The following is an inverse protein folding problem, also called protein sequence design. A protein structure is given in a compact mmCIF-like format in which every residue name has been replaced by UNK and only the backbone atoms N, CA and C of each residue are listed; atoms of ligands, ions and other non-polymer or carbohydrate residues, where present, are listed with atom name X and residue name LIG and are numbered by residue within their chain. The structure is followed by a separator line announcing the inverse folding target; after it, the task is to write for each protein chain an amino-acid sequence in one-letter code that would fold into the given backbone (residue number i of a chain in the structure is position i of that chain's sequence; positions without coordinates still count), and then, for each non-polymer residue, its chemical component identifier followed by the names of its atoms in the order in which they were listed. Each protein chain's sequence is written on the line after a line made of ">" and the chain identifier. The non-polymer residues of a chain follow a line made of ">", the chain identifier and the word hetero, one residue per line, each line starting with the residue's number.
data_IF_140454712450
#
_entry.id   IF_140454712450
#
_cell.length_a   1.000
_cell.length_b   1.000
_cell.length_c   1.000
_cell.angle_alpha   90.00
_cell.angle_beta   90.00
_cell.angle_gamma   90.00
#
_symmetry.space_group_name_H-M   'P 1'
#
loop_
_entity.id
_entity.type
_entity.pdbx_description
1 polymer ?
#
# COMPACT_ATOMS: atom_id res chain seq x y z
N UNK A 1 -4.10 33.34 25.57
CA UNK A 1 -4.47 32.35 25.31
C UNK A 1 -3.38 31.39 23.77
N UNK A 2 -2.36 30.67 24.03
CA UNK A 2 -1.42 30.07 23.46
C UNK A 2 -1.94 29.09 22.51
N UNK A 3 -2.05 29.55 21.19
CA UNK A 3 -2.55 28.09 20.24
C UNK A 3 -1.37 27.52 20.12
N UNK A 4 -1.00 26.61 20.82
CA UNK A 4 -0.09 25.09 20.46
C UNK A 4 0.14 24.59 19.31
N UNK A 5 0.99 25.15 18.27
CA UNK A 5 1.30 24.30 16.83
C UNK A 5 1.87 23.21 17.28
N UNK A 6 0.95 21.86 16.89
CA UNK A 6 1.71 20.68 17.19
C UNK A 6 2.15 20.36 15.93
N UNK A 7 3.72 20.29 15.56
CA UNK A 7 4.75 20.01 14.65
C UNK A 7 4.32 18.52 14.57
N UNK A 8 3.69 18.40 13.43
CA UNK A 8 3.52 16.45 12.89
C UNK A 8 4.96 16.61 11.84
N UNK A 9 5.87 16.00 12.88
CA UNK A 9 7.07 14.69 11.81
C UNK A 9 6.43 14.21 10.74
N UNK A 10 6.22 14.19 9.59
CA UNK A 10 6.16 13.02 8.78
C UNK A 10 7.34 12.45 8.97
N UNK A 11 6.88 11.71 9.93
CA UNK A 11 8.54 10.58 9.32
C UNK A 11 8.41 9.74 7.88
N UNK A 12 9.30 10.26 6.96
CA UNK A 12 10.16 10.25 6.04
C UNK A 12 10.63 8.69 5.78
N UNK A 13 10.14 7.87 6.03
CA UNK A 13 10.17 6.45 6.10
C UNK A 13 9.72 5.74 5.34
N UNK A 14 9.79 5.51 3.93
CA UNK A 14 8.93 4.75 2.83
C UNK A 14 8.83 3.42 3.78
N UNK A 15 7.78 3.03 3.72
CA UNK A 15 7.93 1.47 3.96
C UNK A 15 7.84 0.17 3.09
N UNK A 16 8.36 0.81 2.43
CA UNK A 16 9.06 0.08 1.45
C UNK A 16 10.59 0.46 1.07
N UNK A 17 11.43 -0.39 1.91
CA UNK A 17 12.97 -0.48 1.65
C UNK A 17 13.48 -1.49 0.79
N UNK A 18 12.37 -2.42 0.40
CA UNK A 18 12.63 -3.67 0.21
C UNK A 18 12.40 -4.54 -1.48
N UNK A 19 11.91 -3.39 -2.11
CA UNK A 19 11.56 -3.57 -3.68
C UNK A 19 12.33 -2.73 -4.78
N UNK A 20 13.60 -2.19 -4.31
CA UNK A 20 14.67 -1.82 -5.49
C UNK A 20 14.54 -2.10 -6.75
N UNK A 21 13.95 -3.61 -6.79
CA UNK A 21 14.57 -4.24 -8.26
C UNK A 21 13.29 -4.24 -9.31
N UNK A 22 11.65 -3.64 -8.20
CA UNK A 22 11.05 -3.19 -9.03
C UNK A 22 10.78 -2.07 -10.16
N UNK A 23 10.11 -1.90 -11.07
CA UNK A 23 9.80 -0.69 -11.85
C UNK A 23 9.38 0.65 -11.14
N UNK A 24 10.18 1.46 -11.37
CA UNK A 24 9.78 2.96 -10.66
C UNK A 24 8.26 2.96 -11.04
N UNK A 25 7.65 2.94 -11.69
CA UNK A 25 5.72 2.90 -12.25
C UNK A 25 5.26 2.35 -11.03
N UNK A 26 5.50 0.58 -10.95
CA UNK A 26 5.29 0.00 -9.75
C UNK A 26 4.97 0.83 -8.61
N UNK A 27 6.93 1.16 -7.96
CA UNK A 27 6.77 2.11 -6.72
C UNK A 27 5.85 2.88 -6.46
N UNK A 28 5.87 3.85 -7.30
CA UNK A 28 5.06 5.21 -7.27
C UNK A 28 3.39 5.13 -7.25
N UNK A 29 2.94 3.70 -8.14
CA UNK A 29 1.42 3.75 -8.19
C UNK A 29 1.35 3.34 -6.76
N UNK A 30 1.84 2.23 -5.81
CA UNK A 30 1.91 1.46 -4.25
C UNK A 30 2.09 2.63 -3.52
N UNK A 31 3.15 3.23 -4.10
CA UNK A 31 2.94 4.70 -2.82
C UNK A 31 1.47 5.29 -3.04
N UNK A 32 1.29 5.45 -4.20
CA UNK A 32 -0.17 6.66 -4.38
C UNK A 32 -1.09 5.88 -3.45
N UNK A 33 -1.00 4.22 -3.80
CA UNK A 33 -2.49 3.50 -3.09
C UNK A 33 -2.08 3.52 -1.88
N UNK A 34 -1.32 3.43 -1.05
CA UNK A 34 -1.13 3.43 0.11
C UNK A 34 -1.64 5.10 0.88
N UNK A 35 -0.89 6.01 0.08
CA UNK A 35 -1.28 7.85 0.45
C UNK A 35 -3.04 7.58 0.14
N UNK A 36 -3.02 7.07 -0.65
CA UNK A 36 -4.79 7.56 -1.16
C UNK A 36 -5.58 6.72 -0.37
N UNK A 37 -4.97 5.58 0.07
CA UNK A 37 -6.24 4.76 0.89
C UNK A 37 -5.79 4.69 2.62
N UNK A 38 -5.17 6.08 2.96
CA UNK A 38 -5.05 5.37 4.47
C UNK A 38 -5.74 5.76 5.37
N UNK A 39 -6.22 4.82 5.80
CA UNK A 39 -7.22 5.69 6.96
C UNK A 39 -6.31 5.81 8.14
N UNK A 40 -6.91 7.36 9.00
CA UNK A 40 -6.45 7.74 10.46
C UNK A 40 -6.84 6.48 11.03
N UNK A 41 -6.17 5.84 11.58
CA UNK A 41 -7.18 4.95 12.74
C UNK A 41 -6.91 6.09 14.12
N UNK A 42 -8.14 5.74 15.52
CA UNK A 42 -8.05 6.94 16.24
C UNK A 42 -6.71 6.95 17.14
N UNK A 43 -5.38 6.33 16.07
CA UNK A 43 -3.91 6.14 16.73
C UNK A 43 -3.62 7.70 16.07
N UNK A 44 -3.05 8.50 16.65
CA UNK A 44 -2.31 9.77 15.79
C UNK A 44 -1.20 9.59 16.04
N UNK A 45 -0.58 8.95 14.75
CA UNK A 45 0.97 8.25 13.98
C UNK A 45 1.32 7.56 13.46
N UNK A 46 -0.02 6.92 13.08
CA UNK A 46 0.44 6.05 11.99
C UNK A 46 -0.54 5.82 10.86
N UNK A 47 -0.54 6.59 9.72
CA UNK A 47 -1.48 6.26 8.43
C UNK A 47 -1.19 4.68 8.24
N UNK A 48 -2.29 3.97 8.44
CA UNK A 48 -2.23 2.33 8.35
C UNK A 48 -3.09 1.90 7.08
N UNK A 49 -3.01 2.45 5.80
CA UNK A 49 -3.65 1.48 4.72
C UNK A 49 -3.62 -0.29 5.22
N UNK A 50 -4.75 -0.48 5.03
CA UNK A 50 -5.10 -2.02 4.74
C UNK A 50 -4.16 -3.27 4.57
N UNK A 51 -3.12 -4.04 4.84
CA UNK A 51 -2.13 -4.78 4.51
C UNK A 51 -2.54 -5.54 3.37
N UNK A 52 -4.03 -6.42 2.92
CA UNK A 52 -4.45 -6.99 2.46
C UNK A 52 -5.26 -6.43 1.29
N UNK A 53 -5.43 -4.86 1.47
CA UNK A 53 -5.52 -4.27 0.18
C UNK A 53 -4.31 -3.63 0.07
N UNK A 54 -3.27 -3.85 0.31
CA UNK A 54 -1.94 -3.09 0.01
C UNK A 54 -1.26 -4.02 -1.19
N UNK A 55 -1.38 -5.42 -0.69
CA UNK A 55 -1.54 -6.68 -1.50
C UNK A 55 -2.12 -7.30 -2.28
N UNK A 56 -3.48 -6.95 -2.42
CA UNK A 56 -4.53 -6.80 -3.40
C UNK A 56 -4.05 -5.93 -4.59
N UNK A 57 -3.92 -4.62 -4.50
CA UNK A 57 -3.56 -3.45 -5.49
C UNK A 57 -1.91 -4.12 -6.05
N UNK A 58 -0.83 -4.61 -5.07
CA UNK A 58 0.50 -4.97 -5.61
C UNK A 58 0.48 -5.80 -6.21
N UNK A 59 -0.15 -6.94 -6.34
CA UNK A 59 -0.21 -7.99 -7.50
C UNK A 59 -1.01 -7.55 -8.37
N UNK A 60 -2.28 -7.12 -8.43
CA UNK A 60 -2.83 -6.54 -9.56
C UNK A 60 -1.86 -5.07 -10.61
N UNK A 61 -1.00 -4.61 -10.16
CA UNK A 61 -0.35 -3.82 -10.56
C UNK A 61 0.93 -4.87 -11.27
N UNK A 62 1.49 -5.65 -10.38
CA UNK A 62 2.01 -6.03 -11.00
C UNK A 62 1.99 -7.21 -12.20
N UNK A 63 0.71 -8.06 -11.80
CA UNK A 63 -0.04 -8.43 -13.38
C UNK A 63 -0.30 -7.47 -14.43
N UNK A 64 -0.79 -6.23 -14.21
CA UNK A 64 -0.93 -4.86 -15.32
C UNK A 64 0.70 -4.81 -15.75
N UNK A 65 1.51 -4.83 -15.36
CA UNK A 65 2.99 -4.79 -15.92
C UNK A 65 3.68 -5.60 -15.88
N UNK A 66 2.73 -6.61 -16.01
CA UNK A 66 3.44 -7.70 -16.90
C UNK A 66 4.92 -8.36 -16.18
N UNK A 67 4.87 -8.10 -14.63
CA UNK A 67 6.10 -9.13 -14.06
C UNK A 67 6.22 -10.36 -14.30
N UNK A 68 7.25 -10.95 -14.17
CA UNK A 68 7.52 -12.23 -13.65
C UNK A 68 6.72 -13.34 -12.84
N UNK A 69 6.67 -14.09 -12.79
CA UNK A 69 6.23 -15.18 -11.85
C UNK A 69 7.26 -14.91 -10.79
N UNK A 70 8.51 -15.00 -10.82
CA UNK A 70 9.51 -14.95 -9.79
C UNK A 70 8.94 -14.03 -8.66
N UNK A 71 8.88 -12.60 -9.61
CA UNK A 71 8.33 -11.15 -9.18
C UNK A 71 7.00 -11.38 -8.41
N UNK A 72 6.18 -12.01 -8.88
CA UNK A 72 4.77 -12.23 -7.86
C UNK A 72 5.09 -12.98 -7.42
N UNK A 73 5.56 -14.05 -6.77
CA UNK A 73 6.17 -15.32 -5.87
C UNK A 73 7.05 -13.96 -4.54
N UNK A 74 7.16 -13.26 -4.94
CA UNK A 74 8.33 -12.26 -3.99
C UNK A 74 7.30 -11.75 -2.94
N UNK A 75 6.52 -10.17 -4.19
CA UNK A 75 5.22 -9.74 -3.87
C UNK A 75 4.34 -10.43 -3.09
N UNK A 76 4.16 -11.31 -3.26
CA UNK A 76 3.03 -12.35 -2.56
C UNK A 76 3.74 -13.27 -0.85
N UNK A 77 5.03 -13.38 -1.32
CA UNK A 77 5.60 -13.96 -0.02
C UNK A 77 5.96 -13.03 1.27
N UNK A 78 6.44 -11.53 0.67
CA UNK A 78 6.88 -10.05 1.59
C UNK A 78 5.69 -9.82 1.73
N UNK A 79 4.51 -9.38 1.41
CA UNK A 79 3.29 -8.67 1.73
C UNK A 79 2.56 -9.43 2.90
N UNK A 80 2.44 -9.20 3.98
CA UNK A 80 1.56 -9.74 5.26
C UNK A 80 -0.12 -10.18 5.02
N UNK A 81 -0.69 -10.64 5.24
CA UNK A 81 -1.89 -11.40 4.75
C UNK A 81 -2.68 -11.89 3.43
N UNK A 82 -3.62 -11.68 3.23
CA UNK A 82 -4.34 -12.21 2.02
C UNK A 82 -4.42 -11.54 1.05
N UNK A 83 -4.28 -11.49 0.11
CA UNK A 83 -4.63 -10.51 -1.09
C UNK A 83 -5.98 -10.21 -0.92
N UNK A 84 -6.71 -9.21 -0.44
CA UNK A 84 -7.90 -8.45 -0.73
C UNK A 84 -9.10 -8.84 0.54
N UNK A 85 -9.73 -8.83 0.67
CA UNK A 85 -10.96 -9.17 1.65
C UNK A 85 -12.56 -9.93 0.44
N UNK A 86 -12.24 -10.95 0.73
CA UNK A 86 -13.42 -11.76 -0.33
C UNK A 86 -13.54 -11.79 -1.72
N UNK A 87 -12.86 -11.24 -2.15
CA UNK A 87 -12.21 -11.28 -3.53
C UNK A 87 -12.24 -9.55 -4.05
N UNK A 88 -11.99 -8.79 -2.87
CA UNK A 88 -12.09 -7.19 -3.41
C UNK A 88 -11.24 -6.91 -2.36
N UNK A 89 -10.62 -5.36 -3.07
CA UNK A 89 -10.02 -4.75 -1.74
C UNK A 89 -10.27 -3.15 -2.43
N UNK A 90 -10.22 -2.39 -1.09
CA UNK A 90 -10.60 -0.99 -1.09
C UNK A 90 -9.67 0.02 -1.79
N UNK A 91 -9.93 0.92 -2.81
CA UNK A 91 -9.28 1.85 -3.38
C UNK A 91 -10.29 3.18 -3.91
N UNK A 92 -9.50 4.40 -3.26
CA UNK A 92 -10.20 5.75 -3.01
C UNK A 92 -11.67 5.63 -2.47
N UNK A 93 -12.14 4.78 -1.67
CA UNK A 93 -13.26 4.49 -1.23
C UNK A 93 -14.58 3.37 -2.21
N UNK A 94 -13.60 3.00 -2.88
CA UNK A 94 -14.45 1.80 -3.99
C UNK A 94 -13.77 0.70 -3.72
N UNK A 95 -14.59 -0.46 -3.56
CA UNK A 95 -14.60 -1.94 -4.07
C UNK A 95 -14.10 -2.24 -5.30
N UNK A 96 -12.87 -3.19 -5.49
CA UNK A 96 -12.58 -3.30 -6.56
C UNK A 96 -12.28 -4.81 -6.19
N UNK A 97 -12.71 -5.54 -7.49
CA UNK A 97 -12.78 -6.86 -7.88
C UNK A 97 -11.42 -7.56 -8.31
N UNK A 98 -10.80 -8.27 -7.41
CA UNK A 98 -9.76 -9.14 -8.12
C UNK A 98 -9.94 -9.75 -9.06
N UNK A 99 -8.80 -10.19 -9.76
CA UNK A 99 -9.05 -11.01 -11.31
C UNK A 99 -9.25 -12.43 -10.79
#
# INVERSE_FOLDING_TARGET
>A
MASQKTNYQITEQPLFVGFSFLPQSFQEELQAFIVRNAVLPNNPGKEHCCDHCVKAHALKTAHNLELDDDTLDVLTSSLEGNPGHDGYYLDQGRLVKLP
#
